data_IF_850002904963
#
_entry.id   IF_850002904963
#
_cell.length_a   1.000
_cell.length_b   1.000
_cell.length_c   1.000
_cell.angle_alpha   90.00
_cell.angle_beta   90.00
_cell.angle_gamma   90.00
#
_symmetry.space_group_name_H-M   'P 1'
#
loop_
_entity.id
_entity.type
_entity.pdbx_description
1 polymer ?
#
# COMPACT_ATOMS: atom_id res chain seq x y z
N UNK A 1 -69.38 15.60 4.89
CA UNK A 1 -68.04 16.48 4.15
C UNK A 1 -66.72 15.75 4.24
N UNK A 2 -66.02 15.85 3.50
CA UNK A 2 -64.49 15.27 3.13
C UNK A 2 -63.67 16.32 3.60
N UNK A 3 -62.52 16.37 4.60
CA UNK A 3 -60.99 16.40 4.70
C UNK A 3 -60.18 15.37 4.39
N UNK A 4 -59.65 15.30 2.92
CA UNK A 4 -58.32 14.68 3.11
C UNK A 4 -56.90 15.30 3.18
N UNK A 5 -56.83 14.56 4.49
CA UNK A 5 -54.91 14.49 4.65
C UNK A 5 -54.30 13.88 3.65
N UNK A 6 -53.53 15.08 2.50
CA UNK A 6 -53.14 14.10 1.65
C UNK A 6 -51.44 13.94 2.49
N UNK A 7 -51.09 13.09 2.76
CA UNK A 7 -49.38 13.15 3.65
C UNK A 7 -48.72 12.87 2.51
N UNK A 8 -47.77 13.56 2.04
CA UNK A 8 -46.31 13.29 1.43
C UNK A 8 -45.54 12.88 1.41
N UNK A 9 -45.65 11.39 1.77
CA UNK A 9 -44.62 10.27 2.08
C UNK A 9 -43.77 10.23 0.87
N UNK A 10 -42.70 11.25 0.87
CA UNK A 10 -41.15 11.15 0.06
C UNK A 10 -40.96 10.62 0.72
N UNK A 11 -40.59 9.03 0.11
CA UNK A 11 -39.71 8.15 0.43
C UNK A 11 -38.23 8.86 0.18
N UNK A 12 -37.44 9.32 0.41
CA UNK A 12 -35.94 9.50 0.42
C UNK A 12 -35.23 8.06 0.20
N UNK A 13 -35.56 7.53 -0.79
CA UNK A 13 -34.50 6.05 -1.09
C UNK A 13 -32.83 6.72 -0.95
N UNK A 14 -32.04 6.37 -0.04
CA UNK A 14 -30.88 6.42 0.78
C UNK A 14 -30.65 5.21 -0.45
N UNK A 15 -30.53 5.55 -1.69
CA UNK A 15 -28.95 4.89 -2.50
C UNK A 15 -27.95 4.95 -1.67
N UNK A 16 -28.18 3.53 -0.88
CA UNK A 16 -26.84 2.91 0.08
C UNK A 16 -25.59 2.73 -1.61
N UNK A 17 -24.89 3.26 -1.84
CA UNK A 17 -23.84 2.91 -2.56
C UNK A 17 -23.49 1.50 -1.76
N UNK A 18 -22.99 0.24 -2.48
CA UNK A 18 -22.04 -0.52 -2.25
C UNK A 18 -20.59 -0.21 -1.78
N UNK A 19 -20.42 0.21 -0.34
CA UNK A 19 -19.17 0.45 -0.20
C UNK A 19 -17.94 -0.51 -1.15
N UNK A 20 -16.88 -0.21 -2.08
CA UNK A 20 -16.43 -0.28 -2.65
C UNK A 20 -14.98 -0.69 -2.25
N UNK A 21 -15.00 -1.56 -1.30
CA UNK A 21 -13.38 -1.25 -0.19
C UNK A 21 -12.91 -2.84 -0.97
N UNK A 22 -11.88 -2.45 -1.97
CA UNK A 22 -10.25 -3.20 -1.88
C UNK A 22 -9.61 -2.95 -0.71
N UNK A 23 -9.12 -3.58 0.16
CA UNK A 23 -8.18 -3.27 0.91
C UNK A 23 -6.84 -4.01 0.98
N UNK A 24 -5.77 -3.32 1.31
CA UNK A 24 -4.34 -4.25 1.69
C UNK A 24 -4.03 -3.99 2.93
N UNK A 25 -3.68 -4.61 3.49
CA UNK A 25 -3.28 -4.56 4.94
C UNK A 25 -1.82 -5.02 5.49
N UNK A 26 -0.84 -4.66 6.34
CA UNK A 26 0.44 -5.44 6.96
C UNK A 26 0.22 -5.27 8.10
N UNK A 27 0.55 -6.25 8.55
CA UNK A 27 0.25 -6.45 10.23
C UNK A 27 0.88 -8.07 10.30
N UNK A 28 1.56 -7.91 12.03
CA UNK A 28 2.13 -9.12 12.65
C UNK A 28 1.07 -10.07 13.35
N UNK A 29 0.95 -11.34 12.95
CA UNK A 29 0.19 -12.61 13.43
C UNK A 29 1.56 -13.51 14.14
N UNK A 30 1.03 -13.90 15.19
CA UNK A 30 1.38 -14.69 16.26
C UNK A 30 0.96 -16.03 16.03
N UNK A 31 1.87 -17.23 15.22
CA UNK A 31 1.86 -18.12 14.93
C UNK A 31 1.15 -19.18 16.17
N UNK A 32 1.00 -20.59 15.88
CA UNK A 32 1.12 -21.56 17.26
C UNK A 32 2.82 -21.61 18.07
N UNK A 33 3.49 -21.41 17.43
CA UNK A 33 5.09 -21.44 18.06
C UNK A 33 5.75 -20.25 18.50
N UNK A 34 4.82 -19.77 19.18
CA UNK A 34 5.18 -17.95 19.42
C UNK A 34 5.54 -17.26 18.56
N UNK A 35 5.93 -17.20 17.78
CA UNK A 35 6.59 -16.71 16.91
C UNK A 35 5.52 -15.44 15.86
N UNK A 36 6.08 -14.19 15.56
CA UNK A 36 5.68 -13.10 15.00
C UNK A 36 6.36 -13.14 13.67
N UNK A 37 4.83 -13.39 12.55
CA UNK A 37 4.98 -13.46 11.04
C UNK A 37 4.44 -11.99 10.57
N UNK A 38 4.81 -11.43 9.46
CA UNK A 38 4.28 -10.48 9.21
C UNK A 38 3.49 -11.12 7.96
N UNK A 39 2.47 -10.54 8.16
CA UNK A 39 1.41 -11.05 6.78
C UNK A 39 0.83 -9.48 6.04
N UNK A 40 0.99 -10.10 4.74
CA UNK A 40 -0.32 -8.97 3.92
C UNK A 40 -1.41 -9.43 4.21
N UNK A 41 -2.64 -9.08 4.18
CA UNK A 41 -3.95 -8.96 4.01
C UNK A 41 -4.50 -8.30 3.36
N UNK A 42 -5.36 -9.17 2.30
CA UNK A 42 -5.93 -8.29 1.09
C UNK A 42 -7.66 -8.32 1.38
N UNK A 43 -8.56 -7.91 1.53
CA UNK A 43 -9.82 -8.10 1.78
C UNK A 43 -10.44 -7.18 -0.08
N UNK A 44 -11.63 -7.75 0.21
CA UNK A 44 -12.80 -7.33 -0.99
C UNK A 44 -13.77 -7.27 -0.84
N UNK A 45 -14.69 -6.10 -0.60
CA UNK A 45 -16.02 -6.36 -0.72
C UNK A 45 -16.68 -7.04 -2.05
N UNK A 46 -18.13 -7.14 -2.12
CA UNK A 46 -18.84 -7.49 -3.21
C UNK A 46 -18.55 -7.15 -4.69
N UNK A 47 -18.25 -5.45 -4.48
CA UNK A 47 -18.11 -4.92 -5.81
C UNK A 47 -16.62 -5.11 -6.15
N UNK A 48 -15.92 -5.58 -5.61
CA UNK A 48 -14.46 -5.67 -5.62
C UNK A 48 -13.76 -7.10 -5.60
N UNK A 49 -14.77 -8.38 -5.51
CA UNK A 49 -14.52 -9.73 -5.15
C UNK A 49 -13.69 -10.34 -6.55
N UNK A 50 -14.14 -9.94 -7.74
CA UNK A 50 -13.34 -10.72 -8.91
C UNK A 50 -11.53 -10.17 -8.28
N UNK A 51 -11.15 -8.94 -7.54
CA UNK A 51 -9.95 -8.44 -7.14
C UNK A 51 -8.98 -9.64 -6.44
N UNK A 52 -10.02 -10.04 -5.24
CA UNK A 52 -9.71 -11.28 -4.55
C UNK A 52 -9.76 -12.37 -5.04
N UNK A 53 -10.66 -12.57 -5.66
CA UNK A 53 -10.86 -14.23 -6.35
C UNK A 53 -9.52 -14.23 -7.57
N UNK A 54 -9.41 -13.38 -7.89
CA UNK A 54 -8.08 -13.28 -8.74
C UNK A 54 -6.66 -13.72 -8.11
N UNK A 55 -6.57 -12.90 -6.92
CA UNK A 55 -5.13 -12.90 -5.72
C UNK A 55 -5.47 -13.99 -4.83
N UNK A 56 -6.65 -14.28 -4.67
CA UNK A 56 -6.48 -14.73 -3.35
C UNK A 56 -7.22 -16.39 -3.34
N UNK A 57 -7.77 -16.83 -4.46
CA UNK A 57 -8.52 -17.59 -5.11
C UNK A 57 -9.99 -17.57 -4.02
N UNK A 58 -10.32 -16.47 -3.77
CA UNK A 58 -11.06 -16.47 -2.77
C UNK A 58 -11.66 -14.95 -2.58
N UNK A 59 -13.24 -14.72 -2.92
CA UNK A 59 -13.83 -13.76 -3.45
C UNK A 59 -13.58 -12.33 -2.20
N UNK A 60 -13.36 -12.84 -1.11
CA UNK A 60 -13.30 -11.64 0.16
C UNK A 60 -12.40 -11.57 0.79
N UNK A 61 -11.10 -12.51 0.76
CA UNK A 61 -9.95 -12.24 1.89
C UNK A 61 -8.73 -13.29 1.47
N UNK A 62 -7.69 -12.71 1.96
CA UNK A 62 -6.52 -13.40 1.80
C UNK A 62 -5.77 -13.24 2.56
N UNK A 63 -4.73 -13.78 3.48
CA UNK A 63 -3.14 -13.77 3.92
C UNK A 63 -2.35 -14.62 3.77
N UNK A 64 -1.09 -13.78 3.64
CA UNK A 64 0.13 -13.78 2.86
C UNK A 64 1.24 -13.48 3.81
N UNK A 65 2.30 -14.84 4.03
CA UNK A 65 3.28 -14.32 4.44
C UNK A 65 3.82 -13.42 3.78
N UNK A 66 5.06 -12.13 4.75
CA UNK A 66 5.51 -11.53 3.91
C UNK A 66 7.00 -12.48 3.28
N UNK A 67 7.56 -12.35 2.64
CA UNK A 67 9.02 -13.08 2.17
C UNK A 67 9.89 -12.92 2.82
N UNK A 68 10.55 -11.66 3.60
CA UNK A 68 11.90 -11.14 3.92
C UNK A 68 11.11 -10.70 5.68
N UNK A 69 9.83 -10.92 5.93
CA UNK A 69 9.59 -10.48 7.47
C UNK A 69 8.73 -11.61 7.83
N UNK A 70 9.16 -12.94 7.41
CA UNK A 70 8.69 -13.67 8.80
C UNK A 70 8.68 -13.96 9.91
N UNK A 71 9.89 -13.01 10.56
CA UNK A 71 10.10 -13.19 12.01
C UNK A 71 10.56 -11.81 12.35
N UNK A 72 10.58 -10.57 11.75
CA UNK A 72 11.44 -9.49 12.46
C UNK A 72 10.56 -8.67 13.27
N UNK A 73 10.12 -9.13 13.73
CA UNK A 73 9.07 -8.71 15.34
C UNK A 73 10.63 -8.23 16.04
N UNK A 74 11.51 -7.57 16.03
CA UNK A 74 12.69 -6.80 16.76
C UNK A 74 13.83 -7.43 16.44
N UNK A 75 14.05 -7.71 15.14
CA UNK A 75 15.70 -8.26 14.56
C UNK A 75 15.93 -7.26 13.55
N UNK A 76 17.39 -6.55 13.62
CA UNK A 76 17.45 -4.52 12.88
C UNK A 76 18.10 -5.53 11.72
N UNK A 77 17.49 -6.02 10.66
CA UNK A 77 17.95 -5.92 9.19
C UNK A 77 18.61 -4.94 8.69
N UNK A 78 20.33 -4.96 8.49
CA UNK A 78 20.83 -3.84 7.96
C UNK A 78 19.90 -3.60 6.15
N UNK A 79 19.81 -4.30 5.88
CA UNK A 79 19.64 -4.19 4.39
C UNK A 79 18.09 -3.53 4.42
N UNK A 80 16.93 -3.76 5.58
CA UNK A 80 15.70 -3.02 5.38
C UNK A 80 16.24 -1.47 5.98
N UNK A 81 17.28 -1.24 6.88
CA UNK A 81 17.29 0.11 7.35
C UNK A 81 18.16 0.79 6.03
N UNK A 82 19.20 0.30 4.84
CA UNK A 82 19.24 0.90 3.87
C UNK A 82 18.57 1.09 3.23
N UNK A 83 17.36 0.27 2.66
CA UNK A 83 16.13 0.29 1.68
C UNK A 83 15.22 1.58 1.97
N UNK A 84 15.08 1.85 3.44
CA UNK A 84 14.55 2.86 4.00
C UNK A 84 15.21 4.41 3.88
N UNK A 85 16.27 4.10 3.89
CA UNK A 85 16.98 5.48 3.62
C UNK A 85 17.18 5.96 2.01
N UNK A 86 17.27 4.69 1.62
CA UNK A 86 17.40 4.65 -0.07
C UNK A 86 16.09 5.27 -1.03
N UNK A 87 14.97 4.50 -0.61
CA UNK A 87 13.89 4.73 -0.82
C UNK A 87 13.54 6.27 -0.72
N UNK A 88 13.61 6.99 0.17
CA UNK A 88 13.39 8.50 0.56
C UNK A 88 13.92 9.21 -0.51
N UNK A 89 15.32 9.20 -0.62
CA UNK A 89 16.41 10.27 -1.75
C UNK A 89 16.15 9.77 -2.97
N UNK A 90 15.46 8.31 -3.35
CA UNK A 90 15.42 8.10 -4.92
C UNK A 90 14.22 8.25 -5.25
N UNK A 91 13.22 8.35 -4.53
CA UNK A 91 11.88 8.57 -5.58
C UNK A 91 11.17 9.40 -5.05
N UNK A 92 10.23 10.11 -5.56
CA UNK A 92 9.01 10.60 -5.22
C UNK A 92 7.57 10.18 -5.46
N UNK A 93 7.07 10.67 -4.87
CA UNK A 93 5.08 10.35 -5.05
C UNK A 93 4.90 11.14 -6.12
N UNK A 94 4.25 10.42 -7.50
CA UNK A 94 3.86 11.05 -8.78
C UNK A 94 2.32 10.92 -8.98
N UNK A 95 1.78 10.42 -9.07
CA UNK A 95 0.13 10.28 -9.21
C UNK A 95 -0.59 9.13 -8.60
N UNK A 96 -2.12 9.20 -8.65
CA UNK A 96 -3.12 7.84 -7.92
C UNK A 96 -2.70 7.33 -9.40
N UNK A 97 -3.01 6.00 -9.05
CA UNK A 97 -3.36 4.86 -9.92
C UNK A 97 -4.55 4.85 -10.02
N UNK A 98 -5.44 5.14 -11.23
CA UNK A 98 -6.62 5.57 -12.07
C UNK A 98 -7.16 3.51 -12.31
N UNK A 99 -6.29 2.95 -12.12
CA UNK A 99 -6.63 1.40 -12.90
C UNK A 99 -5.98 0.45 -11.91
N UNK A 100 -6.93 0.15 -10.96
CA UNK A 100 -6.97 -0.61 -9.94
C UNK A 100 -6.37 -2.20 -10.40
N UNK A 101 -6.89 -2.82 -11.75
CA UNK A 101 -6.30 -3.58 -11.90
C UNK A 101 -4.57 -4.04 -12.00
N UNK A 102 -3.67 -2.47 -11.93
CA UNK A 102 -2.47 -2.64 -12.36
C UNK A 102 -1.66 -2.85 -10.74
N UNK A 103 -2.57 -2.80 -10.09
CA UNK A 103 -1.99 -2.53 -8.54
C UNK A 103 -2.26 -3.92 -8.28
N UNK A 104 -3.66 -4.59 -8.33
CA UNK A 104 -4.03 -6.38 -8.55
C UNK A 104 -2.61 -7.19 -9.39
N UNK A 105 -2.38 -6.47 -10.50
CA UNK A 105 -1.74 -7.22 -11.58
C UNK A 105 -0.21 -7.90 -10.34
N UNK A 106 0.40 -6.49 -10.02
CA UNK A 106 1.50 -6.25 -8.94
C UNK A 106 1.22 -7.01 -7.66
N UNK A 107 0.30 -7.01 -7.28
CA UNK A 107 0.37 -7.97 -5.95
C UNK A 107 0.14 -9.75 -6.11
N UNK A 108 -0.15 -9.59 -7.67
CA UNK A 108 -0.58 -11.11 -8.09
C UNK A 108 0.90 -11.93 -8.38
N UNK A 109 1.94 -11.06 -8.60
CA UNK A 109 3.14 -11.65 -8.95
C UNK A 109 3.75 -12.06 -7.37
N UNK A 110 3.01 -11.73 -6.27
CA UNK A 110 3.59 -11.94 -4.67
C UNK A 110 5.24 -11.84 -4.19
N UNK A 111 6.11 -11.03 -5.11
CA UNK A 111 7.36 -10.87 -5.39
C UNK A 111 7.36 -9.43 -4.91
N UNK A 112 6.85 -8.94 -4.13
CA UNK A 112 6.86 -7.43 -2.94
C UNK A 112 7.24 -7.87 -1.71
N UNK A 113 7.39 -6.86 -1.02
CA UNK A 113 6.64 -6.38 0.74
C UNK A 113 6.53 -5.14 0.60
N UNK A 114 5.69 -4.98 1.78
CA UNK A 114 4.72 -4.17 1.87
C UNK A 114 5.45 -3.42 3.27
N UNK A 115 6.48 -2.13 3.36
CA UNK A 115 7.11 -1.77 5.05
C UNK A 115 6.14 -0.59 5.01
N UNK A 116 5.68 -0.86 6.28
CA UNK A 116 5.12 0.07 7.36
C UNK A 116 6.16 1.33 7.04
N UNK A 117 5.76 2.59 7.32
CA UNK A 117 6.36 3.83 7.32
C UNK A 117 6.73 4.07 8.94
N UNK A 118 5.82 3.40 9.68
CA UNK A 118 5.61 3.15 11.18
C UNK A 118 6.79 2.19 11.79
N UNK A 119 7.56 1.66 10.82
CA UNK A 119 8.32 -0.14 10.57
C UNK A 119 9.56 0.82 11.55
N UNK A 120 10.27 -0.71 12.67
CA UNK A 120 11.30 0.14 13.56
C UNK A 120 12.35 0.00 12.86
N UNK A 121 12.60 -0.31 11.30
CA UNK A 121 13.55 0.43 10.92
C UNK A 121 13.65 1.45 10.03
N UNK A 122 12.60 2.19 10.34
CA UNK A 122 12.19 3.43 10.17
C UNK A 122 12.56 4.60 11.36
N UNK A 123 12.49 4.01 12.47
CA UNK A 123 12.63 4.59 13.74
C UNK A 123 14.31 5.01 13.93
N UNK A 124 15.30 4.44 13.46
CA UNK A 124 16.07 4.76 14.08
C UNK A 124 17.26 5.67 12.94
N UNK A 125 16.78 5.75 11.77
CA UNK A 125 16.32 7.00 10.74
C UNK A 125 15.85 7.27 10.00
N UNK A 126 14.85 8.54 10.24
CA UNK A 126 13.38 8.13 9.85
C UNK A 126 13.84 8.61 7.78
N UNK A 127 12.79 7.65 7.45
CA UNK A 127 12.83 8.31 5.49
C UNK A 127 12.55 9.73 5.20
N UNK A 128 13.58 9.98 4.71
CA UNK A 128 13.68 11.03 3.57
C UNK A 128 14.07 12.28 4.61
N UNK A 129 14.21 12.23 5.60
CA UNK A 129 13.60 13.76 6.76
C UNK A 129 12.49 14.30 6.55
N UNK A 130 12.10 15.53 6.39
CA UNK A 130 10.88 16.51 6.58
C UNK A 130 9.96 16.02 4.88
N UNK A 131 11.13 15.89 3.73
CA UNK A 131 10.58 15.92 2.59
C UNK A 131 9.67 14.77 2.12
N UNK A 132 10.27 13.87 2.26
CA UNK A 132 9.32 12.29 1.82
C UNK A 132 8.18 12.51 2.86
N UNK A 133 8.29 12.66 4.12
CA UNK A 133 7.30 12.52 5.11
C UNK A 133 5.70 13.82 4.19
N UNK A 134 6.42 14.98 3.92
CA UNK A 134 5.61 15.95 3.38
C UNK A 134 4.62 15.78 2.16
N UNK A 135 5.91 15.04 1.19
CA UNK A 135 5.17 14.04 0.14
C UNK A 135 3.86 13.21 0.52
N UNK A 136 4.08 12.50 1.45
CA UNK A 136 3.17 11.18 1.70
C UNK A 136 2.05 12.28 2.68
N UNK A 137 2.69 12.89 3.14
CA UNK A 137 1.05 14.20 3.94
C UNK A 137 0.21 14.58 2.34
N UNK A 138 1.13 15.18 1.69
CA UNK A 138 0.53 15.92 0.58
C UNK A 138 -0.43 14.67 -0.12
N UNK A 139 0.00 13.82 -0.31
CA UNK A 139 -0.42 12.33 -1.81
C UNK A 139 -1.70 11.63 -0.41
N UNK A 140 -1.45 11.75 1.15
CA UNK A 140 -2.09 10.42 2.28
C UNK A 140 -2.84 11.21 2.37
N UNK A 141 -2.80 12.63 2.89
CA UNK A 141 -3.35 13.19 3.76
C UNK A 141 -3.33 12.69 5.34
N UNK A 142 -4.39 12.34 6.02
CA UNK A 142 -4.01 11.71 7.55
C UNK A 142 -4.09 10.45 7.95
N UNK A 143 -4.30 9.73 6.45
CA UNK A 143 -3.61 8.55 6.09
C UNK A 143 -2.18 8.47 5.85
N UNK A 144 -1.48 9.42 5.92
CA UNK A 144 0.22 9.25 5.23
C UNK A 144 1.12 8.49 6.69
N UNK A 145 0.45 8.23 7.75
CA UNK A 145 1.18 7.41 9.00
C UNK A 145 1.32 5.98 8.94
N UNK A 146 -0.19 5.83 8.12
CA UNK A 146 0.03 4.61 7.96
C UNK A 146 0.26 4.05 5.97
N UNK A 147 0.57 4.61 5.74
CA UNK A 147 1.16 4.09 4.52
C UNK A 147 2.20 2.50 4.44
N UNK A 148 1.69 2.68 3.43
CA UNK A 148 2.37 1.07 3.31
C UNK A 148 3.27 1.34 1.53
N UNK A 149 4.68 1.31 1.97
CA UNK A 149 5.91 1.30 0.35
C UNK A 149 5.82 -0.16 0.02
N UNK A 150 5.36 -0.06 -1.22
CA UNK A 150 5.35 -1.77 -1.80
C UNK A 150 6.46 -1.63 -2.41
N UNK A 151 7.32 -2.36 -2.39
CA UNK A 151 8.58 -2.38 -2.63
C UNK A 151 8.41 -4.15 -3.05
N UNK A 152 9.35 -3.76 -4.73
CA UNK A 152 9.10 -4.89 -5.88
C UNK A 152 10.40 -5.72 -5.44
N UNK A 153 10.64 -7.12 -5.65
CA UNK A 153 11.53 -7.78 -5.26
C UNK A 153 12.11 -8.13 -6.79
N UNK A 154 13.42 -9.18 -6.74
CA UNK A 154 13.71 -9.97 -7.99
C UNK A 154 13.91 -11.66 -7.95
N UNK A 155 14.17 -12.00 -8.83
CA UNK A 155 13.97 -13.67 -8.58
C UNK A 155 14.85 -14.60 -7.53
N UNK A 156 15.88 -13.85 -6.83
CA UNK A 156 16.26 -14.34 -6.00
C UNK A 156 15.98 -13.33 -4.81
N UNK A 157 14.82 -12.93 -4.68
CA UNK A 157 13.62 -11.78 -3.56
C UNK A 157 14.23 -10.87 -3.12
N UNK A 158 15.50 -10.28 -3.71
CA UNK A 158 16.38 -8.81 -2.79
C UNK A 158 15.00 -7.87 -3.71
N UNK A 159 15.07 -6.82 -2.54
CA UNK A 159 14.51 -5.65 -3.17
C UNK A 159 15.32 -4.55 -4.22
N UNK A 160 14.33 -4.41 -5.18
CA UNK A 160 14.79 -3.66 -6.06
C UNK A 160 14.55 -2.69 -6.55
N UNK A 161 13.66 -2.30 -6.01
CA UNK A 161 12.60 -0.84 -6.39
C UNK A 161 11.02 -0.68 -5.68
N UNK A 162 11.10 0.64 -5.01
CA UNK A 162 9.79 1.07 -4.88
C UNK A 162 8.94 1.15 -5.98
N UNK A 163 7.59 0.49 -6.01
CA UNK A 163 7.05 0.78 -7.14
C UNK A 163 5.58 1.43 -6.88
N UNK A 164 5.29 1.40 -5.42
CA UNK A 164 3.88 2.17 -5.06
C UNK A 164 3.61 2.66 -3.82
N UNK A 165 2.99 3.59 -3.36
CA UNK A 165 2.74 3.97 -1.90
C UNK A 165 1.13 3.58 -1.74
N UNK A 166 1.06 2.66 -0.83
CA UNK A 166 -0.54 2.40 -0.86
C UNK A 166 -0.66 3.31 0.48
N UNK A 167 -1.93 3.75 0.19
CA UNK A 167 -2.44 4.82 1.28
C UNK A 167 -4.03 4.52 1.33
N UNK A 168 -4.67 4.90 2.69
CA UNK A 168 -6.28 4.59 2.90
C UNK A 168 -6.91 6.06 2.29
N UNK A 169 -7.50 6.02 1.21
CA UNK A 169 -8.62 6.90 1.50
C UNK A 169 -9.80 7.38 2.43
N UNK A 170 -10.70 8.69 1.98
CA UNK A 170 -11.90 8.96 2.89
C UNK A 170 -12.87 8.15 2.58
N UNK A 171 -12.65 7.12 2.11
CA UNK A 171 -14.00 5.86 1.54
C UNK A 171 -12.96 4.86 2.72
N UNK A 172 -12.06 4.60 3.05
CA UNK A 172 -11.69 3.55 4.09
C UNK A 172 -10.86 2.49 3.16
N UNK A 173 -11.02 2.72 1.61
CA UNK A 173 -10.11 2.09 0.78
C UNK A 173 -8.85 2.01 0.35
N UNK A 174 -8.11 0.99 -0.02
CA UNK A 174 -6.65 1.16 -0.34
C UNK A 174 -6.59 2.13 -1.95
N UNK A 175 -5.85 3.39 -1.69
CA UNK A 175 -5.20 3.97 -2.71
C UNK A 175 -3.71 3.69 -3.25
N UNK A 176 -3.49 3.45 -4.80
CA UNK A 176 -2.13 3.31 -5.13
C UNK A 176 -1.76 4.56 -5.41
N UNK A 177 -0.04 5.29 -4.86
CA UNK A 177 0.00 6.12 -5.59
C UNK A 177 1.27 5.64 -6.40
N UNK A 178 1.87 5.93 -8.04
CA UNK A 178 3.09 5.53 -8.60
C UNK A 178 4.07 6.36 -7.81
N UNK A 179 5.27 5.62 -7.93
CA UNK A 179 6.73 6.99 -7.65
C UNK A 179 7.38 6.69 -8.98
N UNK A 180 8.18 7.83 -8.78
CA UNK A 180 9.16 7.90 -9.85
C UNK A 180 10.61 8.34 -9.33
N UNK A 181 11.78 7.89 -9.74
CA UNK A 181 12.83 8.59 -10.09
C UNK A 181 13.11 9.93 -9.51
N UNK A 182 13.30 10.30 -8.15
CA UNK A 182 13.93 11.80 -8.42
C UNK A 182 15.33 12.15 -9.49
N UNK A 183 14.60 13.43 -10.44
CA UNK A 183 15.35 13.71 -11.40
C UNK A 183 16.47 14.28 -10.30
N UNK A 184 18.04 13.75 -10.47
CA UNK A 184 19.05 14.76 -10.03
C UNK A 184 19.50 15.48 -10.90
N UNK A 185 19.55 16.75 -9.78
CA UNK A 185 19.69 17.91 -10.93
C UNK A 185 20.28 18.45 -11.60
N UNK A 186 19.94 19.17 -12.67
CA UNK A 186 20.31 19.50 -14.17
C UNK A 186 20.49 18.59 -15.28
N UNK A 187 19.23 18.69 -15.93
CA UNK A 187 19.85 17.98 -17.27
C UNK A 187 18.16 17.24 -17.72
N UNK A 188 17.24 17.10 -18.40
CA UNK A 188 15.97 16.80 -18.66
C UNK A 188 16.31 15.67 -19.66
N UNK A 189 16.43 14.57 -19.34
CA UNK A 189 15.80 13.16 -19.27
C UNK A 189 15.35 12.62 -18.45
N UNK A 190 14.36 11.81 -18.88
CA UNK A 190 13.42 11.06 -18.09
C UNK A 190 14.59 9.72 -17.99
N UNK A 191 14.43 9.36 -16.72
CA UNK A 191 15.25 7.97 -16.64
C UNK A 191 14.06 6.71 -16.63
N UNK A 192 15.23 6.28 -18.51
CA UNK A 192 13.98 5.05 -18.42
C UNK A 192 14.05 3.98 -18.26
N UNK A 193 15.13 3.64 -17.27
CA UNK A 193 14.95 2.59 -16.48
C UNK A 193 14.77 2.85 -14.97
N UNK A 194 14.15 1.94 -13.83
CA UNK A 194 13.83 2.51 -12.73
C UNK A 194 15.22 2.44 -12.13
N UNK A 195 15.66 3.18 -10.87
CA UNK A 195 16.54 3.06 -10.12
C UNK A 195 15.99 2.09 -9.25
N UNK A 196 17.08 0.78 -9.49
CA UNK A 196 17.31 -0.18 -8.75
C UNK A 196 18.74 -0.01 -7.35
N UNK A 197 17.90 -0.12 -6.55
CA UNK A 197 18.62 -0.30 -5.24
C UNK A 197 19.87 -1.24 -5.34
N UNK A 198 21.04 -0.23 -5.38
CA UNK A 198 22.52 -1.51 -5.19
C UNK A 198 22.86 -1.23 -3.73
N UNK A 199 22.40 -2.21 -3.32
CA UNK A 199 22.87 -3.08 -1.88
C UNK A 199 23.64 -3.81 -1.72
N UNK A 200 24.40 -3.51 -1.41
CA UNK A 200 26.25 -3.83 -1.36
C UNK A 200 26.25 -4.90 -0.16
#
# INVERSE_FOLDING_TARGET
MKKWTVLLLTSIVLLTVPASAFLVESGYVKQPGGQYVKMTKISCETATSSHCQSLCQNPTACQRPEPYCRNCAGTTSPLLRQLFTEISKTYAISQELNDRQVLVKYLGTERYVLLDIKSVFNYYTPVGGEAFAKELGAFCGDAAESALLAVKLDEVHQPMALSYVLCRNNAGQTSAFEVQPRQPGIGNRPLSAPIIFKLN
#
